data_IF_977259242708
#
_entry.id   IF_977259242708
#
_cell.length_a   1.000
_cell.length_b   1.000
_cell.length_c   1.000
_cell.angle_alpha   90.00
_cell.angle_beta   90.00
_cell.angle_gamma   90.00
#
_symmetry.space_group_name_H-M   'P 1'
#
loop_
_entity.id
_entity.type
_entity.pdbx_description
1 polymer ?
#
# COMPACT_ATOMS: atom_id res chain seq x y z
N UNK A 1 0.91 22.27 6.68
CA UNK A 1 -0.61 21.87 6.78
C UNK A 1 -0.66 21.97 5.18
N UNK A 2 -0.95 20.29 4.26
CA UNK A 2 -1.71 20.15 3.38
C UNK A 2 -2.95 20.07 3.16
N UNK A 3 -3.48 20.94 2.09
CA UNK A 3 -5.08 21.32 1.55
C UNK A 3 -5.53 19.40 1.81
N UNK A 4 -6.74 19.23 1.10
CA UNK A 4 -7.50 18.40 1.22
C UNK A 4 -7.01 17.25 -0.47
N UNK A 5 -7.03 18.27 -1.10
CA UNK A 5 -6.67 18.44 -2.96
C UNK A 5 -5.20 17.22 -2.44
N UNK A 6 -4.10 18.29 -1.64
CA UNK A 6 -3.05 17.58 -1.67
C UNK A 6 -2.76 16.88 -0.80
N UNK A 7 -3.36 16.04 0.20
CA UNK A 7 -4.01 14.65 0.74
C UNK A 7 -4.27 13.89 -0.19
N UNK A 8 -5.18 14.28 -1.01
CA UNK A 8 -5.60 13.22 -1.90
C UNK A 8 -4.69 12.77 -2.77
N UNK A 9 -3.85 13.62 -3.64
CA UNK A 9 -2.88 12.98 -4.94
C UNK A 9 -1.30 12.43 -3.80
N UNK A 10 -1.08 12.93 -2.38
CA UNK A 10 -0.59 11.87 -1.79
C UNK A 10 -0.37 10.93 -1.60
N UNK A 11 -1.95 10.47 -1.14
CA UNK A 11 -2.36 8.92 -0.93
C UNK A 11 -2.18 7.86 -2.13
N UNK A 12 -2.12 8.35 -3.42
CA UNK A 12 -1.48 7.33 -4.74
C UNK A 12 -0.41 7.27 -4.94
N UNK A 13 0.84 7.48 -3.54
CA UNK A 13 1.88 6.73 -3.62
C UNK A 13 2.09 5.12 -3.50
N UNK A 14 0.61 4.94 -2.46
CA UNK A 14 0.90 3.54 -2.42
C UNK A 14 0.50 2.59 -2.78
N UNK A 15 -0.11 2.99 -3.79
CA UNK A 15 -0.61 2.71 -5.05
C UNK A 15 0.49 2.69 -6.28
N UNK A 16 1.53 4.06 -6.44
CA UNK A 16 2.26 4.10 -7.44
C UNK A 16 3.69 3.09 -6.86
N UNK A 17 4.05 3.27 -5.89
CA UNK A 17 5.19 2.23 -5.11
C UNK A 17 4.97 0.58 -5.31
N UNK A 18 2.75 0.25 -5.22
CA UNK A 18 2.89 -1.21 -4.85
C UNK A 18 3.09 -1.46 -7.06
N UNK A 19 2.47 -0.47 -7.24
CA UNK A 19 2.71 -0.79 -9.14
C UNK A 19 4.13 -1.01 -10.09
N UNK A 20 4.86 -0.17 -8.99
CA UNK A 20 6.53 -0.25 -9.34
C UNK A 20 6.83 -1.71 -8.98
N UNK A 21 6.52 -2.47 -8.18
CA UNK A 21 7.03 -3.81 -7.48
C UNK A 21 6.61 -4.74 -8.31
N UNK A 22 5.47 -4.79 -8.60
CA UNK A 22 4.36 -5.32 -9.46
C UNK A 22 5.12 -5.04 -10.91
N UNK A 23 5.96 -4.40 -11.46
CA UNK A 23 6.01 -4.50 -12.70
C UNK A 23 7.67 -4.80 -13.12
N UNK A 24 8.30 -5.33 -11.56
CA UNK A 24 9.58 -5.93 -11.70
C UNK A 24 9.30 -7.85 -11.96
N UNK A 25 8.71 -7.70 -13.13
CA UNK A 25 8.79 -9.31 -13.94
C UNK A 25 9.62 -10.37 -13.74
N UNK A 26 10.69 -9.89 -13.24
CA UNK A 26 11.54 -11.04 -13.32
C UNK A 26 11.62 -11.16 -12.10
N UNK A 27 10.97 -10.29 -10.70
CA UNK A 27 11.27 -10.60 -9.05
C UNK A 27 9.97 -10.81 -8.66
N UNK A 28 9.07 -10.92 -9.76
CA UNK A 28 7.88 -10.70 -8.99
C UNK A 28 7.71 -12.26 -8.36
N UNK A 29 8.04 -13.17 -8.57
CA UNK A 29 8.06 -14.62 -7.54
C UNK A 29 8.81 -14.43 -6.15
N UNK A 30 9.67 -13.44 -5.95
CA UNK A 30 10.45 -13.34 -4.84
C UNK A 30 9.89 -12.77 -3.59
N UNK A 31 10.22 -13.85 -2.60
CA UNK A 31 9.59 -13.38 -1.41
C UNK A 31 9.68 -11.78 -0.97
N UNK A 32 10.73 -11.26 -1.03
CA UNK A 32 10.85 -9.95 -0.39
C UNK A 32 10.17 -8.77 -1.34
N UNK A 33 10.21 -9.09 -2.36
CA UNK A 33 9.21 -8.31 -3.38
C UNK A 33 7.33 -8.23 -2.82
N UNK A 34 7.44 -9.51 -2.86
CA UNK A 34 6.15 -9.99 -2.39
C UNK A 34 5.56 -9.09 -1.14
N UNK A 35 6.18 -8.94 -0.34
CA UNK A 35 6.22 -8.13 0.93
C UNK A 35 6.34 -6.63 0.66
N UNK A 36 7.29 -6.23 0.15
CA UNK A 36 7.80 -5.17 0.05
C UNK A 36 6.28 -4.59 -1.08
N UNK A 37 5.67 -5.27 -1.98
CA UNK A 37 4.28 -4.72 -2.28
C UNK A 37 3.22 -4.76 -1.25
N UNK A 38 3.24 -5.69 -0.29
CA UNK A 38 1.97 -5.73 0.36
C UNK A 38 2.15 -4.29 1.44
N UNK A 39 3.56 -4.08 1.56
CA UNK A 39 4.21 -3.03 2.77
C UNK A 39 3.67 -1.07 1.89
N UNK A 40 4.18 -1.06 0.54
CA UNK A 40 4.09 -0.01 -0.21
C UNK A 40 2.15 0.10 -0.56
N UNK A 41 1.45 -1.05 -1.18
CA UNK A 41 -0.04 -1.33 -0.50
C UNK A 41 -0.54 -0.50 0.46
N UNK A 42 -0.09 -1.12 1.54
CA UNK A 42 -1.17 -1.14 2.57
C UNK A 42 -0.39 -0.72 3.77
N UNK A 43 0.75 -0.18 4.34
CA UNK A 43 1.16 0.53 5.18
C UNK A 43 0.38 2.08 5.90
N UNK A 44 -0.92 2.29 5.46
CA UNK A 44 -1.95 3.19 5.73
C UNK A 44 -2.96 2.96 5.51
N UNK A 45 -3.14 1.37 5.68
CA UNK A 45 -4.52 0.99 6.07
C UNK A 45 -4.56 0.86 7.75
N UNK A 46 -5.78 1.25 8.02
CA UNK A 46 -6.04 0.75 9.64
C UNK A 46 -6.93 0.09 9.94
N UNK A 47 -6.41 -0.28 11.17
CA UNK A 47 -7.57 -1.36 11.84
C UNK A 47 -8.86 -1.34 11.54
N UNK A 48 -9.34 -0.54 11.90
CA UNK A 48 -10.67 0.15 11.73
C UNK A 48 -11.55 0.76 10.82
N UNK A 49 -10.46 0.03 9.76
CA UNK A 49 -11.09 0.20 8.32
C UNK A 49 -11.23 1.96 7.53
N UNK A 50 -10.84 2.83 8.27
CA UNK A 50 -10.66 4.29 7.83
C UNK A 50 -9.09 4.52 7.55
N UNK A 51 -8.58 3.34 6.83
CA UNK A 51 -7.29 3.54 5.99
C UNK A 51 -7.44 3.70 4.81
N UNK A 52 -6.16 3.95 3.63
CA UNK A 52 -6.80 3.78 2.36
C UNK A 52 -5.15 2.91 2.25
N UNK A 53 -5.24 2.46 0.98
CA UNK A 53 -5.91 2.67 -0.45
C UNK A 53 -7.25 1.84 -0.72
N UNK A 54 -7.32 0.43 0.27
CA UNK A 54 -8.86 -0.21 -0.15
C UNK A 54 -9.32 -0.75 0.84
N UNK A 55 -8.79 0.14 2.06
CA UNK A 55 -10.13 0.33 3.22
C UNK A 55 -10.22 -1.25 4.01
N UNK A 56 -8.86 -1.55 3.80
CA UNK A 56 -8.95 -3.21 4.59
C UNK A 56 -9.12 -2.95 6.47
N UNK A 57 -9.61 -4.03 7.07
CA UNK A 57 -10.27 -3.98 8.34
C UNK A 57 -9.41 -5.03 9.21
N UNK A 58 -8.98 -4.80 9.79
CA UNK A 58 -9.01 -5.88 11.35
C UNK A 58 -7.17 -6.88 10.66
N UNK A 59 -8.17 -8.37 10.70
CA UNK A 59 -6.94 -9.35 9.80
C UNK A 59 -6.82 -9.40 8.48
N UNK A 60 -7.44 -8.62 7.42
CA UNK A 60 -7.34 -8.23 6.39
C UNK A 60 -6.01 -7.30 6.42
N UNK A 61 -5.63 -6.60 7.16
CA UNK A 61 -4.52 -6.15 7.16
C UNK A 61 -2.86 -6.88 7.25
N UNK A 62 -2.06 -7.09 6.46
CA UNK A 62 -1.11 -8.08 6.95
C UNK A 62 0.08 -7.66 7.76
N UNK A 63 0.53 -8.57 8.31
CA UNK A 63 1.47 -7.63 9.50
C UNK A 63 2.58 -7.48 9.28
N UNK A 64 2.72 -7.72 7.66
CA UNK A 64 4.25 -6.56 7.27
C UNK A 64 3.88 -5.48 6.82
N UNK A 65 2.53 -5.25 6.47
CA UNK A 65 2.26 -3.05 5.85
C UNK A 65 1.97 -2.93 7.79
#
# INVERSE_FOLDING_TARGET
MVTKEEFETMKEHTLIGASMLDKLEHYKDEKMIKVAYQICRWHHERYDGKGYPDGLTGEQILIAA
#
